data_IF_142687799876
#
_entry.id   IF_142687799876
#
_cell.length_a   1.000
_cell.length_b   1.000
_cell.length_c   1.000
_cell.angle_alpha   90.00
_cell.angle_beta   90.00
_cell.angle_gamma   90.00
#
_symmetry.space_group_name_H-M   'P 1'
#
loop_
_entity.id
_entity.type
_entity.pdbx_description
1 polymer ?
#
# COMPACT_ATOMS: atom_id res chain seq x y z
N UNK A 1 -28.02 0.38 -22.46
CA UNK A 1 -28.28 1.13 -21.53
C UNK A 1 -28.46 2.29 -20.84
N UNK A 2 -29.42 3.54 -21.11
CA UNK A 2 -29.12 4.53 -20.66
C UNK A 2 -29.19 4.93 -19.62
N UNK A 3 -28.55 5.92 -18.34
CA UNK A 3 -28.23 6.03 -16.62
C UNK A 3 -28.86 7.53 -16.91
N UNK A 4 -29.86 7.83 -16.53
CA UNK A 4 -30.71 9.23 -16.29
C UNK A 4 -29.51 10.06 -15.35
N UNK A 5 -29.17 11.50 -15.79
CA UNK A 5 -29.05 12.39 -14.63
C UNK A 5 -30.31 13.38 -14.42
N UNK A 6 -30.39 12.76 -12.95
CA UNK A 6 -31.17 14.05 -11.76
C UNK A 6 -30.65 14.96 -12.04
N UNK A 7 -31.42 15.84 -12.41
CA UNK A 7 -31.38 17.51 -12.05
C UNK A 7 -31.34 17.94 -10.85
N UNK A 8 -30.66 18.46 -10.08
CA UNK A 8 -30.92 19.11 -8.81
C UNK A 8 -31.00 20.58 -8.76
N UNK A 9 -32.23 20.92 -8.55
CA UNK A 9 -33.00 22.75 -8.99
C UNK A 9 -32.40 23.24 -7.24
N UNK A 10 -31.48 24.03 -7.04
CA UNK A 10 -30.94 25.38 -6.49
C UNK A 10 -31.88 26.59 -6.63
N UNK A 11 -32.90 26.77 -6.01
CA UNK A 11 -33.87 28.34 -5.94
C UNK A 11 -32.69 29.32 -5.15
N UNK A 12 -32.13 30.47 -4.64
CA UNK A 12 -31.90 31.24 -4.27
C UNK A 12 -32.51 32.05 -4.17
N UNK A 13 -33.16 32.32 -3.20
CA UNK A 13 -33.86 34.05 -2.86
C UNK A 13 -33.12 34.61 -2.38
N UNK A 14 -32.64 35.84 -2.98
CA UNK A 14 -32.11 37.12 -2.36
C UNK A 14 -33.30 38.04 -1.67
N UNK A 15 -32.68 38.01 -0.35
CA UNK A 15 -33.47 38.89 0.44
C UNK A 15 -32.53 39.85 0.52
N UNK A 16 -33.09 41.41 0.35
CA UNK A 16 -31.80 42.60 0.74
C UNK A 16 -32.68 43.16 2.32
N UNK A 17 -31.70 43.40 2.76
CA UNK A 17 -32.17 44.45 4.08
C UNK A 17 -31.80 45.85 3.35
N UNK A 18 -32.65 46.87 3.15
CA UNK A 18 -32.76 48.21 2.91
C UNK A 18 -32.90 48.99 4.45
N UNK A 19 -31.60 49.35 4.98
CA UNK A 19 -31.49 50.02 5.93
C UNK A 19 -31.63 51.95 6.22
N UNK A 20 -32.72 52.08 6.49
CA UNK A 20 -33.64 53.32 6.56
C UNK A 20 -33.34 54.36 7.78
N UNK A 21 -32.53 55.29 7.93
CA UNK A 21 -32.12 56.20 8.87
C UNK A 21 -32.53 57.45 8.13
N UNK A 22 -34.04 58.37 9.15
CA UNK A 22 -34.46 59.71 9.58
C UNK A 22 -33.47 60.74 9.81
N UNK A 23 -33.54 61.77 9.83
CA UNK A 23 -33.53 62.85 11.08
C UNK A 23 -32.09 63.44 10.52
N UNK A 24 -31.98 65.22 10.39
CA UNK A 24 -32.55 65.97 10.85
C UNK A 24 -32.63 67.46 10.61
N UNK A 25 -33.51 68.00 10.38
CA UNK A 25 -33.21 69.67 9.49
C UNK A 25 -33.00 70.32 11.26
N UNK A 26 -32.28 71.75 10.74
CA UNK A 26 -31.49 72.75 11.83
C UNK A 26 -31.39 73.69 10.91
N UNK A 27 -32.30 74.78 11.06
CA UNK A 27 -31.51 76.04 10.29
C UNK A 27 -31.34 76.77 11.30
N UNK A 28 -30.06 77.45 10.95
CA UNK A 28 -29.37 78.03 11.93
C UNK A 28 -29.01 79.71 10.73
N UNK A 29 -29.92 81.14 11.26
CA UNK A 29 -29.39 81.97 10.38
C UNK A 29 -27.72 82.88 10.68
N UNK A 30 -27.90 83.54 9.97
CA UNK A 30 -26.97 85.02 9.95
C UNK A 30 -25.26 84.45 10.58
N UNK A 31 -24.55 84.55 9.55
CA UNK A 31 -23.24 85.94 9.71
C UNK A 31 -22.28 85.69 8.50
N UNK A 32 -21.74 86.80 7.79
CA UNK A 32 -21.41 86.67 6.18
C UNK A 32 -19.89 87.44 6.73
N UNK A 33 -19.17 86.54 6.82
CA UNK A 33 -18.10 86.44 6.94
C UNK A 33 -17.59 86.33 5.62
N UNK A 34 -15.86 87.21 5.17
CA UNK A 34 -15.80 86.61 3.41
C UNK A 34 -14.82 85.50 3.31
N UNK A 35 -15.20 84.59 1.97
CA UNK A 35 -14.33 83.59 1.50
C UNK A 35 -12.80 83.77 1.54
N UNK A 36 -12.01 83.18 2.74
CA UNK A 36 -11.04 82.71 2.39
C UNK A 36 -10.61 81.63 1.43
N UNK A 37 -9.67 81.76 0.67
CA UNK A 37 -9.77 80.47 -0.50
C UNK A 37 -9.25 79.33 0.28
N UNK A 38 -9.48 78.29 -0.50
CA UNK A 38 -9.37 77.18 0.25
C UNK A 38 -7.74 77.03 -0.13
N UNK A 39 -6.86 76.07 0.86
CA UNK A 39 -5.68 76.39 0.59
C UNK A 39 -5.60 75.03 -0.44
N UNK A 40 -4.61 75.43 -1.19
CA UNK A 40 -3.87 74.91 -2.64
C UNK A 40 -4.15 73.50 -2.24
N UNK A 41 -4.80 72.15 -2.76
CA UNK A 41 -3.97 70.85 -2.50
C UNK A 41 -2.87 70.95 -3.10
N UNK A 42 -1.81 70.03 -2.90
CA UNK A 42 -0.45 69.84 -3.76
C UNK A 42 -0.27 69.46 -5.18
N UNK A 43 -0.24 70.47 -5.88
CA UNK A 43 -0.02 70.53 -7.24
C UNK A 43 1.50 69.83 -7.15
N UNK A 44 1.01 68.11 -7.31
CA UNK A 44 2.27 67.64 -7.66
C UNK A 44 2.55 67.84 -9.09
N UNK A 45 3.95 68.13 -9.14
CA UNK A 45 4.64 68.44 -9.90
C UNK A 45 4.68 67.88 -11.25
N UNK A 46 4.85 67.95 -12.73
CA UNK A 46 4.56 66.85 -13.85
C UNK A 46 5.83 66.49 -14.06
N UNK A 47 7.12 66.82 -12.95
CA UNK A 47 8.41 66.15 -12.96
C UNK A 47 8.32 65.48 -11.22
N UNK A 48 7.42 65.51 -10.62
CA UNK A 48 7.42 64.36 -9.75
C UNK A 48 6.52 63.29 -10.46
N UNK A 49 5.76 63.83 -10.98
CA UNK A 49 4.47 62.57 -10.94
C UNK A 49 5.36 61.35 -12.78
N UNK A 50 6.63 62.38 -13.31
CA UNK A 50 7.48 61.73 -14.19
C UNK A 50 8.22 60.56 -13.49
N UNK A 51 9.04 60.67 -12.50
CA UNK A 51 9.69 60.40 -11.36
C UNK A 51 8.77 59.30 -10.51
N UNK A 52 8.11 59.64 -10.42
CA UNK A 52 7.17 57.98 -9.90
C UNK A 52 6.88 57.19 -10.80
N UNK A 53 6.63 57.02 -11.72
CA UNK A 53 6.12 56.64 -12.81
C UNK A 53 7.82 55.67 -13.14
N UNK A 54 8.75 56.52 -13.19
CA UNK A 54 9.83 56.19 -13.03
C UNK A 54 10.48 54.99 -12.15
N UNK A 55 9.53 55.05 -11.45
CA UNK A 55 10.08 54.50 -10.26
C UNK A 55 9.41 53.13 -9.78
N UNK A 56 7.97 53.35 -10.95
CA UNK A 56 7.50 52.10 -10.70
C UNK A 56 7.89 51.48 -11.74
N UNK A 57 8.61 51.59 -12.79
CA UNK A 57 9.19 51.12 -13.53
C UNK A 57 10.95 50.36 -13.53
N UNK A 58 11.32 51.02 -12.36
CA UNK A 58 12.49 50.52 -11.85
C UNK A 58 12.18 48.90 -10.59
N UNK A 59 10.45 49.21 -10.32
CA UNK A 59 10.57 47.75 -9.58
C UNK A 59 10.57 46.48 -10.48
N UNK A 60 11.88 45.19 -9.78
CA UNK A 60 11.61 44.13 -10.03
C UNK A 60 10.40 43.61 -10.39
N UNK A 61 9.62 43.53 -10.04
CA UNK A 61 8.19 42.86 -10.07
C UNK A 61 7.13 43.80 -10.59
N UNK A 62 7.56 44.73 -11.41
CA UNK A 62 6.58 45.87 -12.78
C UNK A 62 6.47 44.75 -13.61
N UNK A 63 5.07 44.15 -13.66
CA UNK A 63 4.35 43.14 -14.82
C UNK A 63 4.50 44.17 -15.99
N UNK A 64 4.38 43.15 -17.12
CA UNK A 64 4.30 43.45 -18.11
C UNK A 64 3.90 44.44 -18.78
N UNK A 65 2.07 44.18 -18.19
CA UNK A 65 1.88 44.95 -19.00
C UNK A 65 1.79 46.44 -18.21
N UNK A 66 1.53 46.70 -16.93
CA UNK A 66 2.47 47.73 -16.39
C UNK A 66 3.58 48.31 -16.87
N UNK A 67 4.13 48.21 -17.06
CA UNK A 67 6.11 48.66 -17.82
C UNK A 67 5.48 49.11 -19.09
N UNK A 68 4.63 48.32 -19.64
CA UNK A 68 4.26 48.54 -21.48
C UNK A 68 3.28 50.16 -21.34
N UNK A 69 2.47 49.77 -20.53
CA UNK A 69 1.50 51.08 -19.73
C UNK A 69 2.55 52.47 -19.17
N UNK A 70 3.05 52.29 -18.41
CA UNK A 70 4.42 53.36 -18.04
C UNK A 70 5.43 53.71 -18.87
N UNK A 71 5.63 53.45 -19.46
CA UNK A 71 6.90 53.58 -21.17
C UNK A 71 5.52 54.15 -22.19
N UNK A 72 4.68 53.76 -22.27
CA UNK A 72 3.71 54.90 -22.97
C UNK A 72 3.33 56.23 -22.63
N UNK A 73 3.11 56.00 -21.31
CA UNK A 73 3.04 57.15 -20.71
C UNK A 73 3.82 58.57 -21.00
N UNK A 74 5.26 57.80 -20.27
CA UNK A 74 6.27 59.00 -20.55
C UNK A 74 6.61 59.50 -21.75
N UNK A 75 6.41 58.72 -22.81
CA UNK A 75 6.56 59.43 -24.32
C UNK A 75 5.50 60.26 -24.41
N UNK A 76 4.26 60.40 -23.72
CA UNK A 76 3.03 61.03 -24.09
C UNK A 76 3.05 62.47 -23.35
N UNK A 77 2.07 63.12 -22.93
CA UNK A 77 1.88 64.58 -22.17
C UNK A 77 1.66 63.92 -20.84
N UNK A 78 2.21 65.47 -20.50
CA UNK A 78 1.95 64.98 -18.79
C UNK A 78 0.24 64.72 -18.07
N UNK A 79 -0.53 64.87 -19.24
CA UNK A 79 -1.87 64.44 -18.51
C UNK A 79 -1.88 62.55 -18.78
N UNK A 80 -1.09 62.17 -19.85
CA UNK A 80 -1.19 60.69 -20.15
C UNK A 80 -0.42 60.27 -19.12
N UNK A 81 0.59 61.10 -18.39
CA UNK A 81 1.56 60.50 -16.78
C UNK A 81 0.53 60.72 -15.68
N UNK A 82 -0.16 61.57 -15.70
CA UNK A 82 -1.14 61.77 -14.48
C UNK A 82 -2.22 60.68 -15.10
N UNK A 83 -2.69 60.09 -15.73
CA UNK A 83 -3.80 59.22 -16.09
C UNK A 83 -3.59 58.06 -15.82
N UNK A 84 -2.20 57.62 -16.57
CA UNK A 84 -1.29 56.66 -15.83
C UNK A 84 -1.28 56.14 -14.11
N UNK A 85 -1.00 57.03 -13.65
CA UNK A 85 -0.67 57.29 -12.37
C UNK A 85 -2.07 57.28 -11.27
N UNK A 86 -3.24 57.63 -12.08
CA UNK A 86 -4.30 57.57 -11.10
C UNK A 86 -5.32 56.51 -12.04
N UNK A 87 -5.43 55.98 -12.94
CA UNK A 87 -5.97 54.94 -13.34
C UNK A 87 -5.64 53.88 -14.43
N UNK A 88 -4.57 54.32 -15.50
CA UNK A 88 -3.74 53.29 -16.27
C UNK A 88 -2.73 51.97 -15.91
N UNK A 89 -2.37 52.31 -14.34
CA UNK A 89 -1.36 51.47 -13.79
C UNK A 89 -2.11 50.45 -13.20
N UNK A 90 -3.65 50.96 -12.57
CA UNK A 90 -3.84 49.54 -11.92
C UNK A 90 -4.66 48.49 -12.76
N UNK A 91 -5.69 49.52 -14.60
CA UNK A 91 -6.27 48.72 -15.47
C UNK A 91 -4.79 47.64 -15.81
N UNK A 92 -3.67 48.50 -15.97
CA UNK A 92 -2.25 47.36 -16.55
C UNK A 92 -2.22 46.01 -15.53
N UNK A 93 -2.27 46.70 -14.26
CA UNK A 93 -1.85 45.92 -13.19
C UNK A 93 -3.16 44.49 -12.72
N UNK A 94 -4.35 44.84 -13.28
CA UNK A 94 -5.09 43.66 -13.31
C UNK A 94 -5.15 43.06 -14.32
N UNK A 95 -4.77 43.69 -15.34
CA UNK A 95 -4.14 42.73 -16.71
C UNK A 95 -3.29 41.62 -16.20
N UNK A 96 -1.94 41.90 -15.56
CA UNK A 96 -0.30 41.03 -15.40
C UNK A 96 -2.24 40.03 -13.82
N UNK A 97 -2.57 40.75 -13.83
CA UNK A 97 -3.10 39.79 -12.07
C UNK A 97 -3.89 38.13 -13.07
N UNK A 98 -4.37 38.72 -14.35
CA UNK A 98 -5.31 37.89 -14.87
C UNK A 98 -4.29 37.08 -15.37
N UNK A 99 -3.29 37.34 -16.15
CA UNK A 99 -2.30 36.61 -16.57
C UNK A 99 -1.68 35.74 -15.57
N UNK A 100 -1.32 36.02 -14.51
CA UNK A 100 -0.82 35.16 -13.60
C UNK A 100 -1.93 33.97 -13.51
N UNK A 101 -3.11 34.47 -13.34
CA UNK A 101 -4.17 33.33 -12.89
C UNK A 101 -4.43 32.36 -13.99
N UNK A 102 -4.60 32.61 -15.20
CA UNK A 102 -4.03 32.14 -16.21
C UNK A 102 -3.16 30.94 -16.15
N UNK A 103 -2.06 31.63 -15.84
CA UNK A 103 -0.40 30.84 -15.87
C UNK A 103 -1.07 29.27 -14.46
N UNK A 104 -1.18 29.91 -13.72
CA UNK A 104 -1.74 28.98 -12.55
C UNK A 104 -2.73 27.33 -12.69
N UNK A 105 -3.07 27.62 -13.72
CA UNK A 105 -4.24 27.24 -14.42
C UNK A 105 -4.02 25.98 -15.31
N UNK A 106 -2.59 26.73 -15.77
CA UNK A 106 -1.52 25.89 -17.20
C UNK A 106 -0.32 25.14 -16.40
N UNK A 107 -0.52 25.73 -15.20
CA UNK A 107 0.48 24.56 -14.40
C UNK A 107 0.36 23.03 -14.61
N UNK A 108 1.38 22.17 -14.56
CA UNK A 108 1.28 20.57 -14.73
C UNK A 108 0.60 19.82 -13.58
N UNK A 109 0.70 20.73 -12.20
CA UNK A 109 0.65 20.45 -11.07
C UNK A 109 -1.12 20.22 -11.14
N UNK A 110 -2.14 19.31 -11.64
CA UNK A 110 -3.33 19.34 -11.67
C UNK A 110 -4.00 19.24 -9.92
N UNK A 111 -4.04 20.83 -9.07
CA UNK A 111 -5.24 20.64 -8.68
C UNK A 111 -6.52 21.11 -9.00
N UNK A 112 -7.06 20.01 -8.73
CA UNK A 112 -8.74 20.39 -9.08
C UNK A 112 -9.41 21.77 -8.33
N UNK A 113 -9.01 22.02 -7.33
CA UNK A 113 -9.75 23.03 -6.18
C UNK A 113 -9.32 24.15 -7.08
N UNK A 114 -7.86 24.63 -7.31
CA UNK A 114 -6.76 24.99 -7.15
C UNK A 114 -7.92 26.19 -8.98
N UNK A 115 -7.75 25.32 -9.66
CA UNK A 115 -8.16 25.30 -11.32
C UNK A 115 -9.96 25.90 -11.07
N UNK A 116 -10.26 25.18 -10.27
CA UNK A 116 -12.35 25.60 -10.04
C UNK A 116 -11.93 27.51 -9.73
N UNK A 117 -11.54 27.50 -8.35
CA UNK A 117 -11.39 28.31 -7.82
C UNK A 117 -10.38 29.80 -9.06
N UNK A 118 -9.50 29.65 -9.56
CA UNK A 118 -8.92 30.35 -10.68
C UNK A 118 -9.97 30.73 -11.48
N UNK A 119 -10.94 29.62 -12.14
CA UNK A 119 -12.09 30.08 -13.18
C UNK A 119 -12.98 30.79 -12.78
N UNK A 120 -13.55 30.69 -11.31
CA UNK A 120 -14.23 31.42 -11.09
C UNK A 120 -13.75 32.99 -10.96
N UNK A 121 -12.65 33.15 -10.36
CA UNK A 121 -11.72 34.28 -10.77
C UNK A 121 -12.24 35.08 -11.50
N UNK A 122 -11.46 34.47 -12.29
CA UNK A 122 -11.53 35.05 -13.86
C UNK A 122 -12.83 35.73 -14.74
N UNK A 123 -14.43 35.55 -13.69
CA UNK A 123 -15.14 36.15 -14.22
C UNK A 123 -14.97 37.23 -13.56
N UNK A 124 -14.89 37.35 -12.20
CA UNK A 124 -15.05 38.41 -11.34
C UNK A 124 -14.30 39.65 -11.36
N UNK A 125 -13.76 40.89 -10.56
CA UNK A 125 -13.40 42.18 -10.31
C UNK A 125 -11.82 41.86 -9.69
N UNK A 126 -11.05 43.18 -10.39
CA UNK A 126 -9.61 43.41 -10.18
C UNK A 126 -9.85 42.72 -8.00
N UNK A 127 -10.68 43.33 -7.31
CA UNK A 127 -10.24 42.42 -6.07
C UNK A 127 -10.32 41.37 -6.24
N UNK A 128 -11.34 40.45 -6.20
CA UNK A 128 -11.57 39.02 -6.19
C UNK A 128 -10.22 38.46 -7.14
N UNK A 129 -9.80 38.70 -8.41
CA UNK A 129 -8.20 38.23 -8.71
C UNK A 129 -7.10 38.92 -7.85
N UNK A 130 -6.76 39.44 -7.41
CA UNK A 130 -5.48 39.72 -6.39
C UNK A 130 -5.92 39.32 -5.32
N UNK A 131 -7.54 39.00 -4.52
CA UNK A 131 -8.08 38.34 -3.61
C UNK A 131 -7.33 36.38 -3.68
N UNK A 132 -7.60 36.52 -4.95
CA UNK A 132 -7.17 34.81 -5.45
C UNK A 132 -5.80 34.50 -5.32
N UNK A 133 -4.79 35.13 -5.96
CA UNK A 133 -3.28 35.58 -6.18
C UNK A 133 -2.65 35.76 -4.85
N UNK A 134 -3.49 36.48 -3.61
CA UNK A 134 -2.95 36.63 -2.37
C UNK A 134 -2.59 35.22 -1.67
N UNK A 135 -4.51 35.05 -1.27
CA UNK A 135 -5.09 33.59 -0.30
C UNK A 135 -5.79 32.88 -0.91
N UNK A 136 -6.45 33.12 -2.00
CA UNK A 136 -7.21 32.08 -2.44
C UNK A 136 -6.60 30.80 -2.87
N UNK A 137 -5.48 30.76 -3.51
CA UNK A 137 -5.29 29.45 -4.68
C UNK A 137 -4.51 29.18 -3.51
N UNK A 138 -3.64 29.44 -2.19
CA UNK A 138 -3.49 28.62 -0.73
C UNK A 138 -4.49 27.81 -0.11
N UNK A 139 -5.71 28.30 0.12
CA UNK A 139 -6.90 27.58 0.85
C UNK A 139 -7.19 26.40 -0.35
N UNK A 140 -7.32 27.13 -1.69
CA UNK A 140 -7.79 25.83 -2.94
C UNK A 140 -6.61 24.80 -2.61
N UNK A 141 -5.37 24.86 -2.68
CA UNK A 141 -4.68 24.07 -2.79
C UNK A 141 -4.29 23.01 -1.65
N UNK A 142 -4.77 23.54 -0.92
CA UNK A 142 -4.87 22.91 0.82
C UNK A 142 -5.86 22.39 0.66
N UNK A 143 -7.19 22.52 0.13
CA UNK A 143 -7.83 21.54 0.28
C UNK A 143 -7.79 20.63 -0.46
N UNK A 144 -6.85 20.58 -1.86
CA UNK A 144 -6.92 19.29 -2.82
C UNK A 144 -5.74 18.41 -1.78
N UNK A 145 -4.82 18.96 -1.13
CA UNK A 145 -3.60 18.38 -0.86
C UNK A 145 -4.02 17.87 0.70
N UNK A 146 -5.03 18.21 1.56
CA UNK A 146 -5.96 17.27 2.46
C UNK A 146 -6.39 15.75 2.11
N UNK A 147 -7.82 16.56 0.40
CA UNK A 147 -7.77 15.25 -0.15
C UNK A 147 -6.60 14.19 -0.49
N UNK A 148 -5.90 14.80 -0.94
CA UNK A 148 -4.47 13.63 -1.20
C UNK A 148 -3.63 12.78 0.16
N UNK A 149 -3.57 13.71 1.21
CA UNK A 149 -3.75 13.14 2.18
C UNK A 149 -4.58 12.14 2.78
N UNK A 150 -5.68 12.30 2.41
CA UNK A 150 -7.06 11.46 3.14
C UNK A 150 -7.10 10.16 1.99
N UNK A 151 -7.00 10.28 1.27
CA UNK A 151 -6.38 9.14 0.14
C UNK A 151 -5.05 8.05 0.20
N UNK A 152 -3.91 8.92 1.23
CA UNK A 152 -2.89 8.06 1.36
C UNK A 152 -3.31 7.56 2.64
N UNK A 153 -4.17 8.09 3.64
CA UNK A 153 -4.60 7.62 4.76
C UNK A 153 -5.32 6.30 4.71
N UNK A 154 -6.36 6.13 3.81
CA UNK A 154 -7.40 5.28 3.21
C UNK A 154 -6.38 4.02 2.81
N UNK A 155 -5.39 3.74 1.77
CA UNK A 155 -4.60 2.85 1.62
C UNK A 155 -3.42 2.39 2.30
N UNK A 156 -3.17 3.64 3.48
CA UNK A 156 -2.29 2.77 4.89
C UNK A 156 -2.80 1.80 5.36
N UNK A 157 -1.87 1.64 5.96
CA UNK A 157 -2.32 -0.19 6.84
C UNK A 157 -2.66 0.45 8.17
N UNK A 158 -3.59 0.06 8.93
CA UNK A 158 -3.60 0.67 10.15
C UNK A 158 -2.58 0.61 10.95
N UNK A 159 -2.53 1.37 12.19
CA UNK A 159 -1.42 1.62 13.21
C UNK A 159 -0.01 1.47 12.46
N UNK A 160 0.50 1.72 11.20
CA UNK A 160 1.67 1.82 10.46
C UNK A 160 2.50 2.61 10.49
N UNK A 161 3.82 3.13 10.00
CA UNK A 161 4.41 3.93 10.54
C UNK A 161 3.41 5.53 9.57
N UNK A 162 3.70 5.08 8.35
CA UNK A 162 2.80 5.89 7.32
C UNK A 162 1.45 5.90 8.18
N UNK A 163 0.42 4.86 8.58
CA UNK A 163 -0.38 5.74 8.54
C UNK A 163 -0.37 6.50 10.05
N UNK A 164 0.05 6.51 10.90
CA UNK A 164 0.37 7.38 12.29
C UNK A 164 0.70 8.61 11.48
N UNK A 165 2.04 8.69 10.67
CA UNK A 165 2.47 10.29 9.99
C UNK A 165 1.45 11.28 9.42
N UNK A 166 0.90 9.99 9.02
CA UNK A 166 -0.77 10.59 7.86
C UNK A 166 -1.49 11.42 8.53
N UNK A 167 -1.95 10.49 9.80
CA UNK A 167 -2.97 11.27 10.66
C UNK A 167 -2.13 12.28 11.54
N UNK A 168 -0.78 12.37 12.07
CA UNK A 168 -0.14 13.66 12.41
C UNK A 168 -0.38 14.66 11.17
N UNK A 169 -0.59 14.43 9.81
CA UNK A 169 -0.39 15.30 9.04
C UNK A 169 -1.81 16.12 8.44
N UNK A 170 -2.89 14.65 8.93
CA UNK A 170 -3.94 15.95 8.70
C UNK A 170 -4.56 16.43 9.83
N UNK A 171 -3.72 16.51 11.22
CA UNK A 171 -4.14 17.51 12.50
C UNK A 171 -3.14 18.55 12.13
N UNK A 172 -2.63 18.45 11.64
CA UNK A 172 -2.03 19.69 11.39
C UNK A 172 -2.45 21.25 10.46
N UNK A 173 -1.52 22.24 10.28
CA UNK A 173 -1.89 23.02 9.57
C UNK A 173 -0.84 23.06 7.82
N UNK A 174 -1.94 23.93 7.15
CA UNK A 174 -1.47 23.57 5.78
C UNK A 174 0.27 23.63 4.78
N UNK A 175 0.83 24.24 5.98
CA UNK A 175 2.61 23.68 5.70
C UNK A 175 3.22 22.41 6.15
N UNK A 176 2.29 21.94 7.45
CA UNK A 176 2.36 20.37 7.98
C UNK A 176 2.17 19.28 6.65
N UNK A 177 1.08 19.95 6.28
CA UNK A 177 0.08 18.52 5.07
C UNK A 177 0.91 19.17 3.86
N UNK A 178 1.40 20.32 3.35
CA UNK A 178 2.69 20.41 2.40
C UNK A 178 3.74 19.81 2.56
N UNK A 179 4.68 19.86 3.54
CA UNK A 179 5.96 18.99 3.58
C UNK A 179 5.77 17.41 4.06
N UNK A 180 4.34 17.21 4.67
CA UNK A 180 4.10 15.49 4.66
C UNK A 180 3.83 14.92 3.16
N UNK A 181 2.90 15.83 2.25
CA UNK A 181 3.26 15.25 0.91
C UNK A 181 4.27 15.22 0.34
N UNK A 182 5.43 16.14 0.39
CA UNK A 182 6.88 16.01 -0.04
C UNK A 182 7.75 15.62 0.37
N UNK A 183 8.10 15.50 1.58
CA UNK A 183 9.15 14.65 2.30
C UNK A 183 8.23 13.73 3.14
N UNK A 184 7.58 13.83 4.28
CA UNK A 184 7.06 13.46 4.92
C UNK A 184 6.63 11.36 5.05
N UNK A 185 5.74 11.46 3.74
CA UNK A 185 5.04 10.27 3.67
C UNK A 185 6.19 9.12 3.07
N UNK A 186 7.35 9.31 2.18
CA UNK A 186 8.16 9.03 1.71
C UNK A 186 8.67 8.13 2.67
N UNK A 187 9.64 8.91 3.55
CA UNK A 187 9.95 8.91 4.75
C UNK A 187 9.74 7.87 5.52
N UNK A 188 8.36 7.96 6.05
CA UNK A 188 7.02 6.98 6.51
C UNK A 188 6.86 5.37 5.73
N UNK A 189 7.10 6.16 4.71
CA UNK A 189 6.94 4.36 3.35
C UNK A 189 7.99 4.10 3.86
N UNK A 190 9.45 3.89 3.67
CA UNK A 190 10.63 3.68 3.90
C UNK A 190 10.49 3.04 4.87
N UNK A 191 10.56 3.84 6.17
CA UNK A 191 10.76 3.20 7.66
C UNK A 191 9.67 1.83 7.90
N UNK A 192 8.70 2.00 7.23
CA UNK A 192 7.68 0.70 7.49
C UNK A 192 8.28 -0.69 6.42
N UNK A 193 8.49 -0.18 5.10
CA UNK A 193 8.96 -0.98 4.19
C UNK A 193 10.40 -1.55 5.01
N UNK A 194 11.46 -0.94 5.66
CA UNK A 194 12.57 -1.62 5.96
C UNK A 194 12.18 -2.26 7.23
N UNK A 195 11.00 -2.18 8.05
CA UNK A 195 10.54 -2.82 8.95
C UNK A 195 10.02 -4.28 8.19
N UNK A 196 9.19 -4.03 7.10
CA UNK A 196 8.65 -4.98 6.19
C UNK A 196 9.49 -6.71 6.28
N UNK A 197 11.10 -5.74 5.73
CA UNK A 197 12.34 -6.29 5.07
C UNK A 197 12.94 -7.18 6.21
N UNK A 198 13.08 -6.38 7.16
CA UNK A 198 13.53 -6.65 8.70
C UNK A 198 12.75 -8.20 9.43
N UNK A 199 11.36 -8.36 9.28
CA UNK A 199 10.51 -9.40 9.49
C UNK A 199 10.85 -10.68 8.71
N UNK A 200 11.25 -10.62 6.94
CA UNK A 200 11.56 -11.44 6.58
C UNK A 200 12.84 -11.85 6.86
N UNK A 201 13.71 -11.35 7.03
CA UNK A 201 15.19 -11.43 7.42
C UNK A 201 14.91 -12.37 8.90
N UNK A 202 13.95 -12.13 9.87
CA UNK A 202 14.03 -12.56 11.40
C UNK A 202 13.20 -13.85 11.07
N UNK A 203 11.80 -14.03 10.05
CA UNK A 203 11.62 -15.32 10.36
C UNK A 203 11.87 -16.22 9.57
N UNK A 204 12.05 -17.09 10.99
CA UNK A 204 12.60 -18.84 10.45
C UNK A 204 11.82 -19.54 9.55
N UNK A 205 11.11 -19.38 8.97
CA UNK A 205 10.93 -19.70 7.56
C UNK A 205 11.37 -19.82 6.27
N UNK A 206 11.59 -18.30 6.20
CA UNK A 206 12.47 -18.06 5.06
C UNK A 206 13.57 -18.81 4.84
N UNK A 207 13.85 -18.64 3.66
CA UNK A 207 15.23 -19.44 2.95
C UNK A 207 16.55 -18.63 3.13
N UNK A 208 17.39 -19.51 2.65
CA UNK A 208 19.04 -18.85 2.80
C UNK A 208 19.19 -17.62 2.31
N UNK A 209 18.90 -17.91 0.15
CA UNK A 209 18.76 -16.90 -0.48
C UNK A 209 17.27 -15.81 -0.11
N UNK A 210 16.27 -15.95 0.16
CA UNK A 210 15.46 -14.67 0.35
C UNK A 210 16.22 -14.25 1.77
N UNK A 211 16.72 -14.43 2.83
CA UNK A 211 17.33 -13.75 3.72
C UNK A 211 18.58 -13.00 3.27
N UNK A 212 19.59 -13.56 2.67
CA UNK A 212 20.50 -12.74 1.68
C UNK A 212 19.79 -11.96 0.68
N UNK A 213 18.94 -12.16 -0.22
CA UNK A 213 18.65 -10.95 -0.76
C UNK A 213 17.83 -10.09 -0.28
N UNK A 214 17.14 -10.09 0.79
CA UNK A 214 16.79 -9.25 1.97
C UNK A 214 17.41 -8.22 2.45
N UNK A 215 18.97 -8.80 3.28
CA UNK A 215 20.29 -8.07 3.93
C UNK A 215 20.61 -7.66 2.67
N UNK A 216 20.68 -8.01 1.40
CA UNK A 216 21.13 -6.86 0.12
C UNK A 216 20.98 -5.78 0.21
N UNK A 217 19.08 -5.86 0.00
CA UNK A 217 18.66 -4.57 -0.26
C UNK A 217 18.20 -3.80 0.96
N UNK A 218 18.37 -3.89 2.30
CA UNK A 218 18.83 -3.45 3.63
C UNK A 218 20.01 -2.53 3.49
N UNK A 219 21.13 -3.54 2.70
CA UNK A 219 22.32 -2.07 2.54
C UNK A 219 22.22 -1.47 1.60
N UNK A 220 21.49 -1.26 1.10
CA UNK A 220 21.14 -0.36 -0.52
C UNK A 220 19.74 0.96 0.50
N UNK A 221 19.43 1.22 -0.86
CA UNK A 221 18.92 2.76 -0.71
C UNK A 221 17.51 2.07 -0.59
N UNK A 222 16.29 3.22 -0.46
CA UNK A 222 14.85 2.96 -0.15
C UNK A 222 14.61 2.76 -0.99
N UNK A 223 14.92 2.60 -2.48
CA UNK A 223 14.37 2.07 -4.01
C UNK A 223 15.04 0.69 -3.68
N UNK A 224 16.19 0.19 -3.25
CA UNK A 224 16.51 -0.94 -3.41
C UNK A 224 15.26 -2.10 -2.35
N UNK A 225 15.38 -1.63 -1.16
CA UNK A 225 14.21 -2.05 0.08
C UNK A 225 12.94 -2.11 -1.07
N UNK A 226 12.25 -1.12 -1.56
CA UNK A 226 11.28 -1.51 -2.36
C UNK A 226 10.70 -1.83 -3.24
N UNK A 227 11.92 -2.02 -4.70
CA UNK A 227 12.04 -3.10 -5.08
C UNK A 227 12.10 -4.67 -4.83
N UNK A 228 13.09 -4.79 -3.92
CA UNK A 228 12.65 -6.05 -3.32
C UNK A 228 11.45 -6.66 -2.64
N UNK A 229 10.96 -5.67 -1.97
CA UNK A 229 9.55 -5.91 -1.54
C UNK A 229 8.56 -5.97 -2.60
N UNK A 230 8.47 -5.10 -3.68
CA UNK A 230 7.32 -5.24 -5.01
C UNK A 230 8.01 -6.78 -6.08
N UNK A 231 8.98 -6.90 -6.18
CA UNK A 231 9.71 -8.15 -7.19
C UNK A 231 11.11 -8.40 -6.59
N UNK A 232 11.91 -8.48 -5.83
CA UNK A 232 13.11 -8.98 -5.81
C UNK A 232 12.83 -10.20 -4.81
N UNK A 233 11.94 -10.28 -3.89
CA UNK A 233 11.61 -11.67 -2.59
C UNK A 233 10.72 -12.73 -3.36
N UNK A 234 10.19 -12.19 -4.51
CA UNK A 234 9.47 -13.37 -5.35
C UNK A 234 10.42 -14.32 -6.04
N UNK A 235 11.78 -13.86 -6.75
CA UNK A 235 12.21 -14.21 -7.39
C UNK A 235 13.57 -15.44 -6.60
N UNK A 236 14.14 -14.73 -5.17
CA UNK A 236 14.71 -15.32 -3.63
C UNK A 236 13.47 -16.90 -3.73
N UNK A 237 12.58 -16.41 -3.65
CA UNK A 237 11.96 -17.11 -2.68
C UNK A 237 12.24 -18.29 -4.30
N UNK A 238 11.64 -18.56 -5.19
CA UNK A 238 11.96 -18.93 -5.91
C UNK A 238 12.74 -20.22 -6.20
N UNK A 239 14.15 -19.01 -5.91
CA UNK A 239 15.18 -20.30 -6.08
C UNK A 239 15.58 -20.96 -5.11
N UNK A 240 14.87 -20.40 -3.47
CA UNK A 240 15.01 -21.34 -2.24
C UNK A 240 14.00 -22.67 -2.75
N UNK A 241 12.87 -22.26 -2.77
CA UNK A 241 12.38 -23.72 -3.68
C UNK A 241 12.50 -24.48 -4.25
N UNK A 242 13.31 -23.95 -5.46
CA UNK A 242 14.02 -24.77 -6.62
C UNK A 242 15.21 -25.85 -6.20
N UNK A 243 16.42 -25.09 -4.75
CA UNK A 243 16.70 -25.67 -4.52
C UNK A 243 16.23 -26.90 -2.91
N UNK A 244 15.24 -26.83 -2.70
CA UNK A 244 14.87 -27.53 -1.94
C UNK A 244 14.24 -28.51 -2.51
N UNK A 245 13.47 -28.53 -3.50
CA UNK A 245 12.87 -29.52 -4.73
C UNK A 245 14.19 -30.12 -5.23
N UNK A 246 15.60 -29.85 -6.00
CA UNK A 246 16.41 -30.40 -6.15
C UNK A 246 16.98 -31.28 -4.76
N UNK A 247 16.60 -30.62 -4.08
CA UNK A 247 17.29 -31.68 -2.72
C UNK A 247 16.01 -33.00 -2.57
N UNK A 248 15.05 -32.51 -2.22
CA UNK A 248 14.01 -33.33 -2.26
C UNK A 248 13.90 -34.98 -3.43
N UNK A 249 14.50 -34.57 -4.78
CA UNK A 249 14.60 -35.16 -5.79
C UNK A 249 15.51 -36.11 -5.54
N UNK A 250 17.06 -35.61 -4.48
CA UNK A 250 18.07 -36.47 -4.77
C UNK A 250 18.11 -37.97 -3.29
N UNK A 251 17.15 -36.94 -2.04
CA UNK A 251 16.85 -38.09 -1.45
C UNK A 251 15.72 -38.76 -1.42
N UNK A 252 14.51 -38.69 -2.50
CA UNK A 252 13.01 -39.08 -2.97
C UNK A 252 13.57 -40.06 -3.55
N UNK A 253 12.15 -40.97 -3.44
CA UNK A 253 11.95 -42.44 -4.26
C UNK A 253 12.08 -41.74 -5.88
N UNK A 254 11.18 -42.97 -6.64
CA UNK A 254 10.71 -42.50 -7.91
C UNK A 254 10.19 -41.60 -8.39
N UNK A 255 8.54 -41.64 -7.35
CA UNK A 255 8.06 -40.50 -7.63
C UNK A 255 7.84 -39.10 -7.37
N UNK A 256 8.71 -39.04 -6.06
CA UNK A 256 9.28 -37.44 -5.74
C UNK A 256 10.47 -37.20 -7.10
N UNK A 257 11.00 -38.07 -7.57
CA UNK A 257 11.85 -37.83 -8.37
C UNK A 257 11.42 -37.20 -9.89
N UNK A 258 10.42 -38.14 -9.66
CA UNK A 258 9.43 -37.92 -11.32
C UNK A 258 8.92 -36.88 -11.15
N UNK A 259 8.42 -36.32 -9.91
CA UNK A 259 7.56 -35.42 -9.69
C UNK A 259 8.48 -33.95 -10.17
N UNK A 260 9.45 -33.71 -8.91
CA UNK A 260 10.25 -32.86 -8.39
C UNK A 260 11.44 -32.37 -9.94
N UNK A 261 11.46 -33.52 -10.63
CA UNK A 261 12.15 -33.15 -11.82
C UNK A 261 11.27 -32.45 -12.52
N UNK A 262 10.19 -32.64 -13.19
CA UNK A 262 8.93 -32.35 -13.79
C UNK A 262 8.59 -30.21 -13.17
N UNK A 263 8.67 -30.10 -12.15
CA UNK A 263 8.62 -28.87 -11.67
C UNK A 263 9.72 -28.46 -11.79
N UNK A 264 11.17 -28.63 -11.30
CA UNK A 264 12.93 -28.17 -11.90
C UNK A 264 12.68 -27.28 -13.03
N UNK A 265 11.82 -28.42 -14.44
CA UNK A 265 11.74 -27.96 -15.69
C UNK A 265 10.77 -27.18 -16.50
N UNK A 266 9.71 -27.51 -15.77
CA UNK A 266 8.55 -26.64 -16.21
C UNK A 266 7.91 -26.05 -15.16
N UNK A 267 7.94 -25.82 -14.13
CA UNK A 267 7.42 -25.31 -12.69
C UNK A 267 7.00 -23.53 -12.98
N UNK A 268 5.88 -23.21 -12.89
CA UNK A 268 5.78 -21.69 -12.13
C UNK A 268 6.22 -21.52 -10.99
N UNK A 269 6.63 -20.33 -10.53
CA UNK A 269 6.65 -19.42 -9.02
C UNK A 269 5.53 -20.14 -8.21
N UNK A 270 4.43 -20.52 -8.21
CA UNK A 270 3.47 -21.00 -7.51
C UNK A 270 3.35 -22.31 -7.77
N UNK A 271 3.58 -23.17 -8.80
CA UNK A 271 3.77 -24.39 -8.78
C UNK A 271 5.12 -25.18 -7.92
N UNK A 272 5.72 -24.46 -7.89
CA UNK A 272 6.96 -24.50 -7.23
C UNK A 272 7.06 -24.19 -5.76
N UNK A 273 5.86 -23.59 -5.26
CA UNK A 273 5.73 -23.12 -3.82
C UNK A 273 4.89 -24.54 -3.10
N UNK A 274 3.62 -24.71 -4.75
CA UNK A 274 2.25 -25.35 -3.54
C UNK A 274 3.05 -26.58 -3.71
N UNK A 275 4.31 -27.05 -4.73
CA UNK A 275 4.79 -28.94 -4.88
C UNK A 275 6.01 -28.56 -2.87
N UNK A 276 6.83 -27.42 -2.97
CA UNK A 276 7.32 -27.53 -1.71
C UNK A 276 6.28 -27.09 -0.26
N UNK A 277 5.06 -26.81 -0.68
CA UNK A 277 4.39 -26.91 0.39
C UNK A 277 3.34 -28.26 0.67
N UNK A 278 2.66 -28.78 -0.32
CA UNK A 278 1.48 -29.75 -0.30
C UNK A 278 2.06 -30.76 -0.90
N UNK A 279 2.51 -31.28 -2.28
CA UNK A 279 2.59 -32.21 -3.15
C UNK A 279 4.11 -32.74 -2.61
N UNK A 280 4.79 -32.66 -2.08
CA UNK A 280 6.04 -33.10 -1.27
C UNK A 280 5.35 -34.51 -0.76
N UNK A 281 4.54 -34.01 0.14
CA UNK A 281 4.32 -34.97 1.49
C UNK A 281 3.12 -36.34 1.04
N UNK A 282 2.43 -35.65 -0.53
CA UNK A 282 1.82 -36.91 -1.01
C UNK A 282 2.78 -37.66 -2.12
N UNK A 283 4.08 -37.30 -2.48
CA UNK A 283 4.80 -38.12 -3.73
C UNK A 283 5.81 -38.88 -1.98
N UNK A 284 5.99 -37.82 -1.35
CA UNK A 284 7.34 -39.03 -0.21
C UNK A 284 5.98 -40.20 0.70
N UNK A 285 4.76 -40.18 0.76
CA UNK A 285 3.62 -41.39 0.89
C UNK A 285 3.87 -42.05 0.14
N UNK A 286 3.51 -41.63 -1.45
CA UNK A 286 3.58 -43.12 -2.43
C UNK A 286 4.72 -43.46 -2.40
N UNK A 287 6.28 -43.29 -2.16
CA UNK A 287 7.53 -43.53 -2.38
C UNK A 287 7.65 -44.58 -1.19
N UNK A 288 6.95 -43.82 0.06
CA UNK A 288 6.84 -45.05 1.66
C UNK A 288 6.56 -46.30 1.32
N UNK A 289 4.80 -45.84 0.49
CA UNK A 289 4.35 -47.16 0.61
C UNK A 289 5.00 -47.87 -0.95
N UNK A 290 5.68 -47.80 -1.66
CA UNK A 290 6.08 -48.52 -2.29
C UNK A 290 7.47 -49.13 -1.88
N UNK A 291 8.03 -48.66 -1.03
CA UNK A 291 8.86 -49.15 -0.29
C UNK A 291 8.90 -50.13 0.48
N UNK A 292 7.63 -50.30 1.39
CA UNK A 292 7.20 -51.16 1.84
C UNK A 292 6.45 -52.76 1.32
N UNK A 293 5.99 -52.37 0.04
CA UNK A 293 5.00 -53.00 -0.67
C UNK A 293 6.58 -53.70 -1.03
N UNK A 294 7.75 -53.56 -1.99
CA UNK A 294 8.60 -53.77 -2.20
C UNK A 294 9.75 -54.95 -0.92
N UNK A 295 9.72 -54.31 -0.14
CA UNK A 295 10.31 -54.97 0.75
C UNK A 295 9.21 -56.30 1.65
N UNK A 296 8.03 -56.22 1.50
CA UNK A 296 7.11 -57.41 2.05
C UNK A 296 6.67 -58.50 0.92
N UNK A 297 7.25 -57.89 -0.45
CA UNK A 297 7.31 -59.00 -1.80
C UNK A 297 8.62 -59.78 -1.56
N UNK A 298 9.93 -59.17 -0.94
CA UNK A 298 11.33 -59.83 -0.72
C UNK A 298 10.96 -60.36 -0.04
N UNK A 299 10.45 -60.19 1.38
CA UNK A 299 10.26 -61.27 2.73
C UNK A 299 9.50 -62.02 2.38
N UNK A 300 8.70 -61.88 1.27
CA UNK A 300 7.55 -63.30 1.26
C UNK A 300 8.10 -64.39 0.30
N UNK A 301 9.21 -63.80 -0.77
CA UNK A 301 10.26 -64.68 -1.99
C UNK A 301 11.69 -64.82 -0.91
N UNK A 302 11.72 -64.73 0.39
CA UNK A 302 12.87 -65.82 1.07
C UNK A 302 12.65 -67.44 1.24
N UNK A 303 13.78 -67.88 0.92
CA UNK A 303 13.51 -69.02 0.99
C UNK A 303 13.43 -69.62 2.71
N UNK A 304 12.37 -70.66 2.13
CA UNK A 304 11.52 -71.68 3.16
C UNK A 304 12.96 -72.80 3.65
N UNK A 305 13.85 -72.38 4.60
CA UNK A 305 14.53 -73.42 4.93
C UNK A 305 14.62 -74.79 4.80
N UNK A 306 15.70 -75.73 3.51
CA UNK A 306 15.52 -76.80 3.36
C UNK A 306 14.92 -77.49 4.60
N UNK A 307 13.58 -78.19 4.21
CA UNK A 307 13.48 -79.75 5.27
C UNK A 307 15.01 -80.51 5.39
N UNK A 308 15.33 -80.57 6.54
CA UNK A 308 16.31 -81.79 6.71
C UNK A 308 16.65 -82.66 5.54
N UNK A 309 17.21 -83.08 4.78
CA UNK A 309 17.02 -84.36 4.08
C UNK A 309 17.15 -85.43 5.01
N UNK A 310 15.75 -86.45 4.88
CA UNK A 310 15.59 -88.06 5.93
C UNK A 310 17.19 -88.53 5.14
N UNK A 311 17.83 -88.74 6.35
CA UNK A 311 19.45 -89.52 6.84
C UNK A 311 18.35 -91.11 6.23
N UNK A 312 19.21 -91.83 5.13
CA UNK A 312 18.89 -93.26 4.82
C UNK A 312 19.14 -94.47 5.97
N UNK A 313 17.92 -94.66 6.59
CA UNK A 313 17.95 -95.68 7.71
C UNK A 313 18.97 -97.17 7.15
N UNK A 314 19.66 -97.67 7.88
CA UNK A 314 20.41 -98.92 7.82
C UNK A 314 19.47 -99.89 8.95
N UNK A 315 19.58 -101.45 7.56
CA UNK A 315 18.71 -102.47 7.96
C UNK A 315 19.02 -103.01 9.21
N UNK A 316 17.94 -103.62 9.90
CA UNK A 316 17.61 -104.30 10.78
C UNK A 316 18.23 -105.83 11.07
N UNK A 317 18.75 -106.52 12.57
CA UNK A 317 18.28 -107.69 13.17
C UNK A 317 19.39 -108.20 13.95
N UNK A 318 19.32 -108.79 14.85
CA UNK A 318 18.42 -108.86 15.93
C UNK A 318 18.85 -108.82 17.62
N UNK A 319 17.78 -108.46 18.01
CA UNK A 319 18.60 -108.42 19.81
C UNK A 319 18.66 -109.91 20.59
N UNK A 320 19.16 -110.05 21.40
CA UNK A 320 18.63 -110.35 22.97
C UNK A 320 18.94 -109.70 23.75
N UNK A 321 18.27 -108.92 25.20
CA UNK A 321 17.49 -109.71 25.74
C UNK A 321 16.45 -109.35 27.07
N UNK A 322 15.66 -109.62 27.46
CA UNK A 322 14.50 -108.38 27.99
C UNK A 322 15.26 -107.73 29.67
N UNK A 323 14.39 -106.76 29.94
CA UNK A 323 13.19 -105.95 30.97
C UNK A 323 13.77 -106.27 32.45
N UNK A 324 13.37 -105.58 33.39
CA UNK A 324 12.45 -104.49 33.41
C UNK A 324 12.58 -103.42 34.48
N UNK A 325 11.81 -102.05 34.20
CA UNK A 325 11.10 -101.68 34.81
C UNK A 325 10.79 -100.57 36.08
N UNK A 326 11.09 -99.56 36.54
CA UNK A 326 10.22 -99.02 37.59
C UNK A 326 11.17 -97.57 37.57
N UNK A 327 9.63 -96.32 37.10
CA UNK A 327 9.97 -94.81 37.42
C UNK A 327 9.41 -95.06 38.85
N UNK A 328 9.46 -93.92 40.01
CA UNK A 328 9.03 -92.59 39.50
C UNK A 328 10.16 -91.62 40.14
N UNK A 329 9.68 -90.46 39.67
CA UNK A 329 9.56 -89.13 40.50
C UNK A 329 9.86 -88.70 41.46
N UNK A 330 10.85 -87.83 42.17
CA UNK A 330 10.54 -86.25 42.27
C UNK A 330 12.07 -85.65 42.69
N UNK A 331 11.87 -84.11 42.38
CA UNK A 331 11.82 -83.18 43.28
C UNK A 331 13.03 -82.68 43.61
N UNK A 332 13.91 -81.65 43.27
CA UNK A 332 14.64 -80.55 43.67
C UNK A 332 15.08 -79.76 42.68
N UNK A 333 15.58 -78.13 42.86
CA UNK A 333 15.66 -77.28 44.40
C UNK A 333 15.46 -76.06 43.93
N UNK A 334 14.69 -74.97 44.13
CA UNK A 334 14.31 -73.84 44.11
C UNK A 334 15.71 -72.81 44.01
N UNK A 335 16.09 -71.93 43.57
CA UNK A 335 16.03 -70.49 44.53
C UNK A 335 16.42 -69.22 43.43
N UNK A 336 15.60 -68.39 44.03
CA UNK A 336 15.69 -67.32 43.92
C UNK A 336 16.04 -65.96 43.40
N UNK A 337 15.53 -64.71 42.86
CA UNK A 337 16.06 -63.58 42.66
C UNK A 337 14.80 -62.85 41.20
N UNK A 338 13.79 -62.71 41.77
CA UNK A 338 12.91 -61.14 42.02
C UNK A 338 13.52 -59.71 41.02
N UNK A 339 13.33 -59.13 40.61
CA UNK A 339 11.48 -58.86 40.53
C UNK A 339 11.42 -57.74 39.29
N UNK A 340 10.15 -57.61 39.09
CA UNK A 340 9.47 -56.25 39.07
C UNK A 340 10.02 -54.86 37.88
N UNK A 341 9.71 -54.45 36.86
CA UNK A 341 7.93 -54.22 36.80
C UNK A 341 7.53 -53.96 35.44
N UNK A 342 6.54 -54.14 34.65
CA UNK A 342 6.26 -53.71 33.30
C UNK A 342 5.68 -52.07 33.39
N UNK A 343 5.03 -52.15 32.03
CA UNK A 343 4.23 -52.25 31.44
C UNK A 343 4.18 -51.50 29.93
N UNK A 344 3.03 -52.20 29.39
CA UNK A 344 2.09 -51.81 28.07
C UNK A 344 2.78 -50.52 27.56
N UNK A 345 2.11 -50.73 25.91
CA UNK A 345 0.94 -51.40 25.10
C UNK A 345 1.07 -52.04 24.10
N UNK A 346 -0.12 -52.94 23.66
CA UNK A 346 -0.02 -53.15 22.82
C UNK A 346 -1.27 -52.39 21.55
N UNK A 347 -1.43 -51.40 20.74
CA UNK A 347 -2.80 -51.54 20.28
C UNK A 347 -2.05 -51.24 18.36
N UNK A 348 -2.61 -51.49 17.40
CA UNK A 348 -2.85 -51.04 15.85
C UNK A 348 -3.27 -51.90 15.09
N UNK A 349 -4.69 -52.37 14.82
CA UNK A 349 -5.04 -52.62 13.85
C UNK A 349 -6.75 -52.80 13.63
N UNK A 350 -7.24 -52.50 13.09
CA UNK A 350 -8.31 -52.81 12.12
C UNK A 350 -9.11 -51.60 11.97
N UNK A 351 -9.15 -51.32 10.56
CA UNK A 351 -9.97 -50.26 9.82
C UNK A 351 -11.25 -50.30 9.38
N UNK A 352 -12.39 -49.25 9.01
CA UNK A 352 -13.35 -49.70 8.80
C UNK A 352 -13.95 -48.15 8.12
N UNK A 353 -14.24 -48.34 6.22
CA UNK A 353 -14.74 -47.99 5.12
C UNK A 353 -16.28 -46.97 5.75
N UNK A 354 -16.41 -45.89 5.10
CA UNK A 354 -17.36 -45.01 5.46
C UNK A 354 -17.58 -43.91 4.37
N UNK A 355 -18.50 -44.46 3.75
CA UNK A 355 -18.58 -43.26 2.52
C UNK A 355 -19.50 -42.25 2.30
N UNK A 356 -19.16 -40.68 2.26
CA UNK A 356 -20.24 -39.83 2.68
C UNK A 356 -19.91 -39.05 1.23
N UNK A 357 -21.18 -38.98 0.54
CA UNK A 357 -20.90 -37.74 -1.23
C UNK A 357 -22.51 -36.93 -0.32
N UNK A 358 -21.68 -35.19 -1.14
CA UNK A 358 -22.21 -34.13 -1.38
C UNK A 358 -23.82 -34.20 -0.84
N UNK A 359 -24.49 -33.50 -0.92
CA UNK A 359 -25.59 -32.02 -1.18
C UNK A 359 -25.66 -31.02 -0.60
N UNK A 360 -25.70 -30.01 -1.52
CA UNK A 360 -26.08 -28.11 -1.04
C UNK A 360 -27.21 -27.81 -1.21
N UNK A 361 -27.39 -26.32 -0.64
CA UNK A 361 -28.50 -25.74 -1.10
C UNK A 361 -29.61 -25.60 0.35
N UNK A 362 -30.77 -24.24 0.19
CA UNK A 362 -30.58 -23.04 -0.11
C UNK A 362 -30.60 -22.34 1.27
N UNK A 363 -30.14 -21.00 0.85
CA UNK A 363 -30.98 -19.47 2.06
C UNK A 363 -31.66 -19.20 1.12
N UNK A 364 -33.08 -19.04 1.28
CA UNK A 364 -33.79 -17.98 1.13
C UNK A 364 -34.44 -17.08 1.84
N UNK A 365 -33.76 -15.66 0.97
CA UNK A 365 -34.25 -14.55 2.15
C UNK A 365 -35.17 -13.65 1.19
N UNK A 366 -36.61 -13.24 1.16
CA UNK A 366 -37.54 -12.40 0.44
C UNK A 366 -37.18 -10.93 0.88
N UNK A 367 -37.38 -10.03 -0.43
CA UNK A 367 -37.56 -8.89 -0.23
C UNK A 367 -38.37 -8.60 -0.93
N UNK A 368 -39.94 -7.66 -0.56
CA UNK A 368 -40.95 -7.87 -1.30
C UNK A 368 -40.92 -6.70 -2.28
N UNK A 369 -41.31 -6.33 -3.07
CA UNK A 369 -41.50 -5.31 -4.29
C UNK A 369 -42.90 -4.56 -4.05
N UNK A 370 -43.05 -3.09 -3.65
CA UNK A 370 -43.97 -1.84 -4.11
C UNK A 370 -43.34 -0.60 -3.82
N UNK A 371 -43.44 0.38 -4.85
CA UNK A 371 -44.59 0.34 -6.22
C UNK A 371 -44.72 1.90 -7.21
#
# INVERSE_FOLDING_TARGET
MKLSRVSAILTAVALAPAVLLPGTALAADGSTAAPTPPATAPSTSPSDERAAVEQILADPNCGRSVREAAERALKGTADDIHQFLTVGQYRAHESDERVAVVQIMSAEEHHWAVWQAAQQTLNGDAAAVHQFLTVGQYRARETDERIAVARILSDATPDSGLWNATQKALDGDAAVIHQFLTVGQFKAREDDERVAVSKIIADPKSGRGLKKAAQKAMDGSAADVHAFLTEGRFAAQQADDEVLIARLVDQGGPAMRAAGNYQLNHGTRESLRHFVEVDQYTYAAQDRAAASASASASASAAPTTPTPAATPTPTPTPTPSAAPVTTPTTTQLASTGGGSEAPWEVAGAVAALGTGAALLAATRRRRPSES
#
